data_IF_868187439336
#
_entry.id   IF_868187439336
#
_cell.length_a   1.000
_cell.length_b   1.000
_cell.length_c   1.000
_cell.angle_alpha   90.00
_cell.angle_beta   90.00
_cell.angle_gamma   90.00
#
_symmetry.space_group_name_H-M   'P 1'
#
loop_
_entity.id
_entity.type
_entity.pdbx_description
1 polymer ?
#
# COMPACT_ATOMS: atom_id res chain seq x y z
N UNK A 1 22.50 -17.87 -41.98
CA UNK A 1 23.82 -17.42 -41.03
C UNK A 1 22.93 -16.14 -40.96
N UNK A 2 22.73 -15.13 -42.33
CA UNK A 2 22.55 -14.04 -42.20
C UNK A 2 20.90 -13.42 -41.70
N UNK A 3 20.20 -14.55 -41.57
CA UNK A 3 18.95 -13.96 -41.15
C UNK A 3 18.53 -14.27 -39.49
N UNK A 4 19.41 -15.19 -39.16
CA UNK A 4 19.31 -15.29 -37.55
C UNK A 4 20.01 -13.64 -36.67
N UNK A 5 21.27 -13.24 -37.25
CA UNK A 5 21.38 -11.96 -36.92
C UNK A 5 20.92 -10.61 -37.14
N UNK A 6 19.43 -10.81 -37.96
CA UNK A 6 18.71 -9.76 -38.16
C UNK A 6 17.98 -9.74 -36.97
N UNK A 7 17.28 -11.08 -36.97
CA UNK A 7 16.45 -11.34 -35.62
C UNK A 7 17.20 -10.91 -34.22
N UNK A 8 18.31 -11.23 -34.43
CA UNK A 8 18.52 -10.96 -32.61
C UNK A 8 19.07 -9.41 -32.69
N UNK A 9 19.06 -8.59 -33.56
CA UNK A 9 19.27 -7.43 -33.54
C UNK A 9 18.03 -6.65 -33.70
N UNK A 10 16.88 -6.92 -34.16
CA UNK A 10 15.32 -6.08 -33.72
C UNK A 10 15.14 -6.89 -32.59
N UNK A 11 15.39 -8.25 -32.07
CA UNK A 11 15.04 -8.02 -30.28
C UNK A 11 15.97 -7.40 -29.41
N UNK A 12 17.13 -6.67 -30.18
CA UNK A 12 18.00 -5.89 -28.93
C UNK A 12 17.11 -4.38 -29.23
N UNK A 13 16.63 -4.25 -29.99
CA UNK A 13 15.53 -2.68 -30.17
C UNK A 13 15.06 -2.90 -29.33
N UNK A 14 14.18 -3.91 -29.70
CA UNK A 14 12.71 -4.24 -28.58
C UNK A 14 13.03 -3.65 -27.16
N UNK A 15 14.03 -3.70 -26.16
CA UNK A 15 14.33 -3.78 -25.50
C UNK A 15 14.62 -2.47 -24.99
N UNK A 16 14.67 -1.61 -25.53
CA UNK A 16 14.82 -0.67 -25.07
C UNK A 16 12.86 0.96 -25.16
N UNK A 17 12.44 0.10 -26.10
CA UNK A 17 11.37 1.10 -25.85
C UNK A 17 10.17 0.89 -24.54
N UNK A 18 10.51 0.18 -23.85
CA UNK A 18 9.66 0.15 -22.51
C UNK A 18 10.50 0.77 -21.08
N UNK A 19 10.13 2.41 -21.62
CA UNK A 19 10.18 3.35 -20.43
C UNK A 19 8.99 3.48 -19.86
N UNK A 20 8.92 2.37 -19.07
CA UNK A 20 7.44 2.67 -18.35
C UNK A 20 7.20 4.09 -17.97
N UNK A 21 6.32 4.53 -18.13
CA UNK A 21 5.88 6.20 -17.41
C UNK A 21 5.73 5.61 -15.80
N UNK A 22 6.62 5.59 -15.02
CA UNK A 22 6.40 5.74 -13.80
C UNK A 22 5.32 6.89 -13.04
N UNK A 23 4.61 6.15 -13.18
CA UNK A 23 3.46 7.61 -12.19
C UNK A 23 3.81 7.22 -10.78
N UNK A 24 3.66 8.29 -9.83
CA UNK A 24 3.79 8.61 -8.69
C UNK A 24 2.75 8.80 -8.15
N UNK A 25 2.70 8.08 -6.68
CA UNK A 25 1.77 7.51 -6.14
C UNK A 25 1.56 8.57 -4.97
N UNK A 26 -0.09 9.26 -4.38
CA UNK A 26 -0.98 9.00 -5.18
C UNK A 26 -1.36 9.39 -6.36
N UNK A 27 -2.08 8.44 -7.62
CA UNK A 27 -2.55 8.58 -8.94
C UNK A 27 -3.37 9.72 -9.18
N UNK A 28 -3.20 11.24 -9.23
CA UNK A 28 -3.64 12.01 -9.39
C UNK A 28 -2.68 12.85 -10.01
N UNK A 29 -3.95 14.26 -11.28
CA UNK A 29 -4.19 15.01 -11.83
C UNK A 29 -3.61 16.01 -11.14
N UNK A 30 -3.95 16.34 -10.05
CA UNK A 30 -3.76 17.73 -9.33
C UNK A 30 -2.36 17.37 -9.03
N UNK A 31 -1.80 18.96 -9.14
CA UNK A 31 0.08 19.24 -8.16
C UNK A 31 -0.26 19.62 -6.74
N UNK A 32 0.35 18.65 -6.24
CA UNK A 32 0.14 19.09 -4.78
C UNK A 32 1.13 19.79 -4.47
N UNK A 33 2.03 20.61 -4.71
CA UNK A 33 2.60 21.87 -4.42
C UNK A 33 1.73 22.74 -4.34
N UNK A 34 0.73 23.01 -5.36
CA UNK A 34 -0.47 24.17 -4.87
C UNK A 34 -1.34 24.38 -3.40
N UNK A 35 -0.99 22.91 -3.05
CA UNK A 35 -1.54 23.37 -1.32
C UNK A 35 -0.84 23.14 -0.51
N UNK A 36 -1.14 23.86 0.41
CA UNK A 36 -0.21 24.01 1.85
C UNK A 36 0.41 22.93 2.55
N UNK A 37 1.54 22.73 3.19
CA UNK A 37 1.47 21.35 3.80
C UNK A 37 0.58 21.44 5.11
N UNK A 38 0.37 20.56 6.03
CA UNK A 38 0.31 20.31 7.25
C UNK A 38 0.94 21.00 8.47
N UNK A 39 0.33 21.82 9.17
CA UNK A 39 1.04 22.18 10.58
C UNK A 39 0.92 21.38 11.33
N UNK A 40 1.95 21.00 12.77
CA UNK A 40 1.73 20.25 14.10
C UNK A 40 0.50 20.27 14.21
N UNK A 41 0.20 19.43 14.50
CA UNK A 41 -1.48 19.47 15.42
C UNK A 41 -2.39 20.03 15.02
N UNK A 42 -2.65 20.50 13.38
CA UNK A 42 -3.59 20.47 12.55
C UNK A 42 -4.28 19.12 12.81
N UNK A 43 -6.33 19.29 12.58
CA UNK A 43 -6.68 18.20 12.23
C UNK A 43 -6.53 17.34 10.82
N UNK A 44 -6.41 16.10 10.68
CA UNK A 44 -6.77 15.09 9.98
C UNK A 44 -7.61 14.21 10.02
N UNK A 45 -8.95 14.60 8.59
CA UNK A 45 -9.91 14.02 8.85
C UNK A 45 -10.15 12.39 8.18
N UNK A 46 -10.59 11.66 8.68
CA UNK A 46 -10.54 10.18 8.10
C UNK A 46 -12.27 10.10 7.71
N UNK A 47 -12.46 9.48 6.61
CA UNK A 47 -13.58 8.98 5.29
C UNK A 47 -12.84 7.79 4.64
N UNK A 48 -14.20 6.94 5.24
CA UNK A 48 -13.87 5.50 4.90
C UNK A 48 -15.07 5.44 4.18
N UNK A 49 -15.14 4.39 3.19
CA UNK A 49 -15.56 3.67 2.24
C UNK A 49 -16.58 3.30 2.35
N UNK A 50 -17.73 4.00 1.62
CA UNK A 50 -19.19 3.60 2.24
C UNK A 50 -19.32 2.39 1.65
N UNK A 51 -20.35 1.09 1.94
CA UNK A 51 -20.23 -0.48 1.25
C UNK A 51 -21.98 -0.94 1.96
N UNK A 52 -22.39 -1.48 1.11
CA UNK A 52 -23.52 -1.75 1.06
C UNK A 52 -23.50 -3.23 2.37
N UNK A 53 -24.54 -2.88 3.34
CA UNK A 53 -24.59 -3.67 4.49
C UNK A 53 -24.70 -5.42 4.39
N UNK A 54 -25.28 -5.85 3.21
CA UNK A 54 -25.92 -7.12 3.09
C UNK A 54 -24.24 -7.96 2.46
N UNK A 55 -23.96 -7.37 1.11
CA UNK A 55 -22.88 -8.23 0.66
C UNK A 55 -21.72 -7.17 0.97
N UNK A 56 -20.83 -6.07 1.46
CA UNK A 56 -20.21 -5.51 1.53
C UNK A 56 -19.49 -5.31 0.40
N UNK A 57 -20.03 -4.53 -0.68
CA UNK A 57 -20.10 -4.00 -1.99
C UNK A 57 -19.55 -2.42 -1.89
N UNK A 58 -19.01 -2.14 -2.85
CA UNK A 58 -18.73 -0.33 -2.90
C UNK A 58 -19.93 0.18 -3.22
N UNK A 59 -20.25 1.07 -2.90
CA UNK A 59 -21.31 1.76 -3.34
C UNK A 59 -20.37 2.92 -4.10
N UNK A 60 -21.39 3.37 -5.06
CA UNK A 60 -21.12 3.92 -6.41
C UNK A 60 -21.65 5.32 -6.21
N UNK A 61 -21.19 6.57 -6.69
CA UNK A 61 -21.91 7.43 -7.47
C UNK A 61 -22.50 8.08 -8.57
N UNK A 62 -23.62 8.20 -9.29
CA UNK A 62 -23.78 8.49 -10.75
C UNK A 62 -22.65 8.48 -11.83
N UNK A 63 -21.15 9.11 -11.44
CA UNK A 63 -20.15 9.03 -11.76
C UNK A 63 -19.17 7.52 -11.67
N UNK A 64 -19.92 6.98 -10.92
CA UNK A 64 -18.77 5.21 -11.25
C UNK A 64 -18.08 5.55 -9.76
N UNK A 65 -17.72 6.59 -8.86
CA UNK A 65 -16.91 6.68 -7.99
C UNK A 65 -17.27 6.32 -6.97
N UNK A 66 -16.33 5.34 -6.14
CA UNK A 66 -16.57 4.99 -4.25
C UNK A 66 -16.92 6.06 -3.58
N UNK A 67 -17.80 5.75 -2.99
CA UNK A 67 -18.59 6.46 -2.13
C UNK A 67 -17.62 6.52 -0.88
N UNK A 68 -17.54 7.76 0.13
CA UNK A 68 -17.02 7.94 1.01
C UNK A 68 -17.76 8.81 2.15
N UNK A 69 -17.66 8.06 3.19
CA UNK A 69 -18.46 9.14 4.65
C UNK A 69 -17.26 9.18 5.65
N UNK A 70 -17.82 10.57 6.22
CA UNK A 70 -16.94 10.81 7.00
C UNK A 70 -16.50 9.66 8.05
N UNK A 71 -15.37 9.07 9.09
CA UNK A 71 -15.31 8.55 10.29
C UNK A 71 -16.81 8.17 10.83
N UNK A 72 -17.13 7.23 11.56
CA UNK A 72 -18.27 7.50 12.82
C UNK A 72 -18.30 8.48 13.69
N UNK A 73 -19.58 8.52 14.09
CA UNK A 73 -19.18 9.86 15.19
C UNK A 73 -19.43 9.62 16.35
N UNK A 74 -18.08 10.14 16.92
CA UNK A 74 -17.86 9.69 18.95
C UNK A 74 -18.83 10.39 19.47
N UNK A 75 -19.37 9.77 20.41
CA UNK A 75 -20.67 10.02 21.21
C UNK A 75 -19.70 11.48 21.84
N UNK A 76 -18.61 11.54 22.54
CA UNK A 76 -17.87 12.69 23.30
C UNK A 76 -17.84 14.00 22.69
N UNK A 77 -17.34 13.24 21.50
CA UNK A 77 -17.17 15.12 20.34
C UNK A 77 -18.28 15.47 19.39
N UNK A 78 -19.24 14.41 19.63
CA UNK A 78 -20.40 14.79 18.42
C UNK A 78 -20.19 14.95 17.08
N UNK A 79 -18.63 14.27 16.91
CA UNK A 79 -17.63 14.49 15.63
C UNK A 79 -17.20 13.39 15.08
N UNK A 80 -16.79 13.24 13.83
CA UNK A 80 -15.95 12.24 13.30
C UNK A 80 -14.48 11.86 13.88
N UNK A 81 -14.02 10.82 13.87
CA UNK A 81 -12.79 10.96 14.94
C UNK A 81 -11.25 11.54 13.89
N UNK A 82 -11.24 12.41 14.12
CA UNK A 82 -9.61 13.43 13.66
C UNK A 82 -9.05 13.04 14.41
N UNK A 83 -7.38 13.25 13.52
CA UNK A 83 -6.22 12.95 14.23
C UNK A 83 -5.39 13.97 13.96
N UNK A 84 -4.23 14.46 15.27
CA UNK A 84 -3.72 16.13 15.17
C UNK A 84 -2.50 15.14 14.55
N UNK A 85 -1.97 16.06 13.53
CA UNK A 85 -1.04 15.56 12.87
C UNK A 85 0.59 15.96 13.13
N UNK A 86 1.43 14.75 13.14
CA UNK A 86 2.80 15.18 13.86
C UNK A 86 2.61 15.24 15.13
N UNK A 87 1.41 14.48 15.83
CA UNK A 87 0.85 14.66 17.19
C UNK A 87 1.05 13.48 17.81
N UNK A 88 1.32 12.82 18.45
CA UNK A 88 1.33 11.20 18.82
C UNK A 88 0.42 11.01 20.32
N UNK A 89 -0.76 11.07 19.92
CA UNK A 89 -1.92 10.51 21.17
C UNK A 89 -2.50 9.41 21.14
N UNK A 90 -4.06 9.41 22.10
CA UNK A 90 -4.05 8.15 22.57
C UNK A 90 -5.97 8.91 21.94
N UNK A 91 -6.55 8.17 21.29
CA UNK A 91 -7.74 9.18 21.21
C UNK A 91 -8.93 8.18 21.46
N UNK A 92 -9.69 8.36 22.23
CA UNK A 92 -10.85 7.67 23.00
C UNK A 92 -12.32 8.00 21.88
N UNK A 93 -12.82 7.01 21.42
CA UNK A 93 -14.15 7.08 20.15
C UNK A 93 -15.17 6.32 20.74
N UNK A 94 -15.91 6.51 21.42
CA UNK A 94 -17.65 5.50 21.76
C UNK A 94 -18.10 5.94 20.59
N UNK A 95 -18.33 4.68 19.89
CA UNK A 95 -19.47 4.58 18.34
C UNK A 95 -20.54 3.45 19.41
N UNK A 96 -21.99 4.47 19.27
CA UNK A 96 -22.64 3.52 18.95
C UNK A 96 -23.40 2.39 18.09
N UNK A 97 -23.19 0.89 18.41
CA UNK A 97 -23.61 -0.36 17.87
C UNK A 97 -24.86 -0.35 16.76
N UNK A 98 -25.27 0.57 16.44
CA UNK A 98 -26.69 0.45 15.67
C UNK A 98 -26.95 -0.84 14.41
N UNK A 99 -28.13 -1.15 14.58
CA UNK A 99 -28.14 -2.35 12.93
C UNK A 99 -27.31 -2.42 11.95
N UNK A 100 -27.09 -1.00 11.21
CA UNK A 100 -26.31 -1.13 10.27
C UNK A 100 -24.74 -1.33 10.75
N UNK A 101 -24.39 -0.92 11.16
CA UNK A 101 -22.94 -0.48 11.69
C UNK A 101 -22.78 -1.75 12.31
N UNK A 102 -23.64 -2.22 12.72
CA UNK A 102 -23.06 -4.02 13.65
C UNK A 102 -22.80 -4.66 12.37
N UNK A 103 -23.87 -4.74 11.90
CA UNK A 103 -23.49 -6.00 10.48
C UNK A 103 -22.65 -5.63 9.24
N UNK A 104 -22.40 -4.22 9.38
CA UNK A 104 -21.13 -3.61 8.63
C UNK A 104 -19.94 -4.22 9.77
N UNK A 105 -19.52 -4.49 10.48
CA UNK A 105 -18.88 -4.56 11.24
C UNK A 105 -18.30 -6.33 11.99
N UNK A 106 -19.51 -7.10 11.34
CA UNK A 106 -19.37 -8.23 10.95
C UNK A 106 -18.46 -8.39 9.62
N UNK A 107 -18.84 -8.11 8.93
CA UNK A 107 -17.92 -8.35 7.89
C UNK A 107 -16.43 -7.69 7.39
N UNK A 108 -16.40 -6.97 8.80
CA UNK A 108 -15.08 -5.92 8.59
C UNK A 108 -14.15 -7.44 9.62
N UNK A 109 -14.83 -7.84 10.27
CA UNK A 109 -14.16 -9.01 11.56
C UNK A 109 -13.61 -10.22 11.14
N UNK A 110 -14.94 -10.39 9.77
CA UNK A 110 -15.43 -11.73 9.03
C UNK A 110 -14.14 -12.05 7.89
N UNK A 111 -13.56 -10.27 7.73
CA UNK A 111 -12.43 -10.36 6.24
C UNK A 111 -12.52 -10.21 5.39
N UNK A 112 -14.17 -10.41 5.39
CA UNK A 112 -15.31 -10.69 3.87
C UNK A 112 -15.11 -9.03 2.72
N UNK A 113 -14.87 -7.83 3.73
CA UNK A 113 -14.61 -6.98 3.77
C UNK A 113 -13.51 -6.26 4.46
N UNK A 114 -12.72 -5.03 3.67
CA UNK A 114 -11.27 -4.76 4.52
C UNK A 114 -12.31 -3.16 4.50
N UNK A 115 -12.29 -3.01 6.13
CA UNK A 115 -12.24 -1.30 6.48
C UNK A 115 -11.12 -0.49 6.30
N UNK A 116 -11.30 0.34 4.56
CA UNK A 116 -10.76 0.80 4.31
C UNK A 116 -10.61 2.42 4.26
N UNK A 117 -10.34 2.98 5.07
CA UNK A 117 -10.64 4.84 4.82
C UNK A 117 -9.74 5.46 4.28
N UNK A 118 -9.43 6.65 4.13
CA UNK A 118 -8.31 7.96 3.21
C UNK A 118 -8.76 8.77 4.48
N UNK A 119 -7.04 9.75 3.77
CA UNK A 119 -7.02 11.00 4.14
C UNK A 119 -6.31 12.13 3.30
N UNK A 120 -6.48 13.17 3.57
CA UNK A 120 -5.70 14.31 2.58
C UNK A 120 -4.15 14.25 2.53
N UNK A 121 -3.74 14.11 1.25
CA UNK A 121 -2.21 13.83 0.93
C UNK A 121 -1.95 15.51 1.77
N UNK A 122 -2.39 16.45 1.16
CA UNK A 122 -2.09 17.65 2.31
C UNK A 122 -3.98 18.46 2.63
N UNK A 123 -3.97 19.61 3.14
CA UNK A 123 -5.33 20.02 3.48
C UNK A 123 -5.96 20.66 2.33
N UNK A 124 -7.32 20.07 2.34
CA UNK A 124 -7.94 20.56 1.00
C UNK A 124 -7.90 20.45 -0.49
N UNK A 125 -6.48 19.56 -0.35
CA UNK A 125 -5.74 19.16 -1.62
C UNK A 125 -6.70 18.43 -2.75
N UNK A 126 -7.67 17.75 -2.26
CA UNK A 126 -8.47 16.54 -2.86
C UNK A 126 -7.51 15.27 -3.26
N UNK A 127 -6.64 15.43 -2.54
CA UNK A 127 -5.70 14.44 -3.48
C UNK A 127 -6.00 13.52 -1.97
N UNK A 128 -6.47 11.88 -2.27
CA UNK A 128 -6.31 11.25 -0.91
C UNK A 128 -5.68 10.25 -0.76
N UNK A 129 -4.89 9.40 0.58
CA UNK A 129 -4.16 8.50 0.52
C UNK A 129 -5.15 7.24 1.40
N UNK A 130 -4.97 5.88 0.77
CA UNK A 130 -5.75 5.49 2.03
C UNK A 130 -4.94 4.92 3.02
N UNK A 131 -5.92 4.31 4.25
CA UNK A 131 -5.24 3.67 5.07
C UNK A 131 -5.98 2.57 5.73
N UNK A 132 -5.82 1.44 5.74
CA UNK A 132 -6.38 0.38 6.42
C UNK A 132 -6.49 0.28 7.62
N UNK A 133 -7.78 -0.53 8.43
CA UNK A 133 -7.79 -0.15 9.71
C UNK A 133 -8.47 -1.82 10.20
N UNK A 134 -7.36 -2.48 10.70
CA UNK A 134 -7.83 -4.42 10.82
C UNK A 134 -8.53 -4.47 12.45
N UNK A 135 -9.66 -4.74 12.54
CA UNK A 135 -9.88 -5.05 13.77
C UNK A 135 -9.40 -6.54 13.76
N UNK A 136 -9.43 -6.66 15.04
CA UNK A 136 -9.54 -8.43 15.80
C UNK A 136 -10.74 -8.74 16.31
N UNK A 137 -11.35 -9.45 15.92
CA UNK A 137 -12.50 -10.37 16.65
C UNK A 137 -12.68 -11.76 16.07
N UNK A 138 -14.20 -11.91 16.67
CA UNK A 138 -14.88 -13.49 16.41
C UNK A 138 -16.35 -12.70 16.23
N UNK A 139 -16.96 -13.48 14.98
CA UNK A 139 -18.02 -13.21 15.22
C UNK A 139 -18.87 -14.49 15.64
N UNK A 140 -20.49 -14.51 16.24
CA UNK A 140 -21.28 -15.61 16.54
C UNK A 140 -22.16 -15.07 16.30
N UNK A 141 -23.45 -15.88 16.39
CA UNK A 141 -24.94 -15.57 15.69
C UNK A 141 -25.60 -14.71 16.17
N UNK A 142 -24.93 -14.62 17.46
CA UNK A 142 -26.14 -13.07 18.37
C UNK A 142 -25.23 -12.16 18.82
N UNK A 143 -23.77 -12.12 18.88
CA UNK A 143 -23.08 -10.94 19.12
C UNK A 143 -21.82 -11.13 18.22
N UNK A 144 -20.87 -10.20 18.44
CA UNK A 144 -19.25 -10.56 17.92
C UNK A 144 -18.46 -10.00 19.09
N UNK A 145 -17.57 -10.33 19.28
CA UNK A 145 -16.31 -10.51 19.98
C UNK A 145 -15.28 -8.97 19.38
N UNK A 146 -14.72 -8.15 19.45
CA UNK A 146 -14.10 -7.18 19.43
C UNK A 146 -12.74 -6.36 20.01
N UNK A 147 -11.90 -6.51 19.85
CA UNK A 147 -10.52 -5.61 20.65
C UNK A 147 -10.91 -4.35 20.21
N UNK A 148 -11.05 -3.59 21.20
CA UNK A 148 -11.53 -2.37 21.16
C UNK A 148 -10.26 -1.45 21.28
N UNK A 149 -9.12 -1.87 21.25
CA UNK A 149 -7.80 -0.94 21.00
C UNK A 149 -6.90 -1.45 20.06
N UNK A 150 -6.94 0.01 18.95
CA UNK A 150 -5.91 0.31 17.87
C UNK A 150 -4.22 0.92 17.52
N UNK A 151 -3.49 0.09 17.70
CA UNK A 151 -2.63 1.08 17.09
C UNK A 151 -2.73 1.77 15.60
N UNK A 152 -2.36 3.05 15.14
CA UNK A 152 -2.50 3.05 14.25
C UNK A 152 -0.72 4.18 14.33
N UNK A 153 -0.12 3.30 12.79
CA UNK A 153 1.11 3.97 12.81
C UNK A 153 0.81 5.12 11.19
N UNK A 154 1.25 6.18 11.48
CA UNK A 154 1.30 7.30 10.74
C UNK A 154 2.64 7.76 10.34
N UNK A 155 2.93 7.77 8.60
CA UNK A 155 3.97 8.32 8.20
C UNK A 155 3.88 9.32 7.36
N UNK A 156 4.74 10.76 7.57
CA UNK A 156 5.11 11.58 6.91
C UNK A 156 6.66 12.15 6.54
N UNK A 157 6.13 12.54 5.29
CA UNK A 157 7.72 12.72 4.88
C UNK A 157 8.43 14.38 5.06
N UNK A 158 9.43 15.25 4.98
CA UNK A 158 9.78 16.65 5.07
C UNK A 158 9.04 17.49 4.85
N UNK A 159 8.12 17.44 3.76
CA UNK A 159 7.53 18.41 3.22
C UNK A 159 6.04 18.87 4.41
N UNK A 160 6.21 18.18 5.14
CA UNK A 160 5.11 17.70 6.03
C UNK A 160 3.37 17.40 5.29
N UNK A 161 4.03 16.67 4.13
CA UNK A 161 3.00 15.29 3.45
C UNK A 161 2.39 14.40 4.67
N UNK A 162 1.00 13.68 4.34
CA UNK A 162 1.38 11.80 4.81
C UNK A 162 1.55 11.47 3.98
N UNK A 163 2.27 10.16 3.95
CA UNK A 163 2.33 9.26 2.87
C UNK A 163 1.53 8.47 2.46
N UNK A 164 1.75 7.23 4.10
CA UNK A 164 1.19 6.24 4.47
C UNK A 164 0.56 6.21 5.85
N UNK A 165 -0.46 4.96 5.95
CA UNK A 165 -0.50 5.08 7.30
C UNK A 165 -1.15 3.32 7.40
N UNK A 166 -1.71 2.81 8.44
CA UNK A 166 -2.18 1.12 8.71
C UNK A 166 -2.63 1.72 10.26
N UNK A 167 -3.86 0.98 10.34
CA UNK A 167 -4.18 0.75 12.16
C UNK A 167 -4.58 -0.94 12.46
N UNK A 168 -4.17 -1.17 13.38
CA UNK A 168 -3.88 -2.64 13.29
C UNK A 168 -4.49 -3.13 14.98
N UNK A 169 -5.54 -3.60 15.79
CA UNK A 169 -5.71 -4.28 16.81
C UNK A 169 -4.45 -4.48 17.53
N UNK A 170 -4.42 -4.17 18.86
CA UNK A 170 -3.14 -4.56 19.73
C UNK A 170 -3.11 -5.07 21.13
N UNK A 171 -4.45 -5.06 21.08
CA UNK A 171 -5.02 -6.02 22.68
C UNK A 171 -5.28 -7.75 22.45
N UNK A 172 -5.19 -7.98 23.70
CA UNK A 172 -5.83 -9.66 23.76
C UNK A 172 -6.97 -9.26 24.37
N UNK A 173 -7.40 -8.66 24.97
CA UNK A 173 -8.68 -8.34 25.50
C UNK A 173 -9.78 -7.80 24.64
N UNK A 174 -10.87 -8.64 24.58
CA UNK A 174 -11.83 -8.47 24.02
C UNK A 174 -13.25 -8.17 24.49
N UNK A 175 -14.16 -7.59 23.43
CA UNK A 175 -15.26 -6.81 24.09
C UNK A 175 -16.72 -7.32 23.59
N UNK A 176 -17.54 -8.03 24.24
CA UNK A 176 -18.82 -8.35 23.48
C UNK A 176 -19.53 -7.30 23.04
N UNK A 177 -20.08 -7.32 21.82
CA UNK A 177 -20.78 -6.24 21.45
C UNK A 177 -22.09 -6.87 20.83
N UNK A 178 -23.27 -6.28 21.31
CA UNK A 178 -24.52 -6.57 21.17
C UNK A 178 -25.69 -5.30 20.11
N UNK A 179 -26.85 -5.28 19.33
CA UNK A 179 -26.94 -4.41 18.33
C UNK A 179 -27.46 -3.30 19.83
N UNK A 180 -27.33 -2.09 19.58
CA UNK A 180 -27.61 -1.15 20.49
C UNK A 180 -26.59 -0.87 21.54
N UNK A 181 -25.75 -1.51 21.49
CA UNK A 181 -24.62 -1.00 22.34
C UNK A 181 -23.73 0.13 22.22
N UNK A 182 -22.93 1.00 22.63
CA UNK A 182 -21.86 1.67 23.35
C UNK A 182 -20.79 1.10 23.51
N UNK A 183 -19.82 1.05 22.68
CA UNK A 183 -18.42 0.46 22.54
C UNK A 183 -17.24 1.56 22.51
N UNK A 184 -16.69 1.77 23.04
CA UNK A 184 -14.88 3.02 23.29
C UNK A 184 -14.16 2.06 22.43
N UNK A 185 -13.70 2.26 21.40
CA UNK A 185 -12.64 2.34 20.59
C UNK A 185 -11.51 3.33 21.19
N UNK A 186 -10.35 2.62 21.22
CA UNK A 186 -9.09 3.60 21.99
C UNK A 186 -7.78 3.34 20.75
N UNK A 187 -7.89 4.63 19.99
CA UNK A 187 -7.01 5.00 19.05
C UNK A 187 -5.33 5.04 19.61
N UNK A 188 -4.35 4.48 20.01
CA UNK A 188 -2.63 5.32 19.75
C UNK A 188 -2.29 5.58 18.63
N UNK A 189 -2.16 6.35 18.19
CA UNK A 189 -1.53 7.05 17.12
C UNK A 189 -0.11 7.25 17.16
N UNK A 190 0.47 6.96 16.43
CA UNK A 190 1.97 7.00 16.38
C UNK A 190 2.09 7.58 14.71
N UNK A 191 2.84 9.17 15.41
CA UNK A 191 3.79 9.69 13.75
C UNK A 191 5.05 9.18 13.96
N UNK A 192 5.18 8.82 12.56
CA UNK A 192 6.83 8.88 12.41
C UNK A 192 7.18 9.99 10.99
N UNK A 193 8.37 10.32 11.08
CA UNK A 193 8.74 10.87 10.06
C UNK A 193 9.67 10.33 9.07
N UNK A 194 9.47 10.22 7.86
CA UNK A 194 10.53 8.93 6.87
C UNK A 194 11.77 9.28 6.90
N UNK A 195 11.64 10.81 6.68
CA UNK A 195 13.82 11.72 6.58
C UNK A 195 13.91 11.08 8.19
N UNK A 196 13.34 11.32 9.29
CA UNK A 196 14.45 11.35 10.49
C UNK A 196 14.17 10.03 11.09
N UNK A 197 13.73 8.97 10.49
CA UNK A 197 13.71 7.77 11.23
C UNK A 197 14.55 7.11 10.36
N UNK A 198 14.65 6.92 9.35
CA UNK A 198 14.91 5.33 8.54
C UNK A 198 16.93 5.93 8.46
N UNK A 199 17.06 7.07 8.88
CA UNK A 199 18.43 7.11 8.57
C UNK A 199 19.42 7.25 9.88
N UNK A 200 18.60 6.89 11.12
CA UNK A 200 18.66 6.91 12.52
C UNK A 200 18.72 5.59 13.36
N UNK A 201 18.16 4.40 12.51
CA UNK A 201 18.34 3.13 12.94
C UNK A 201 18.85 1.72 12.15
N UNK A 202 19.63 1.35 12.59
CA UNK A 202 20.68 0.45 11.95
C UNK A 202 19.57 -1.05 11.89
N UNK A 203 18.66 -0.91 12.01
CA UNK A 203 17.78 -2.19 12.03
C UNK A 203 16.32 -2.39 11.96
N UNK A 204 15.97 -1.35 11.01
CA UNK A 204 14.83 -1.13 9.81
C UNK A 204 15.93 -1.62 8.79
N UNK A 205 16.00 -2.81 8.44
CA UNK A 205 15.78 -3.60 6.98
C UNK A 205 14.87 -3.36 5.95
N UNK A 206 14.81 -1.48 5.52
CA UNK A 206 14.61 -1.16 4.53
C UNK A 206 15.21 -1.50 3.31
N UNK A 207 14.33 -2.94 2.64
CA UNK A 207 15.27 -2.85 1.17
C UNK A 207 15.02 -1.93 0.15
N UNK A 208 15.45 -0.74 0.36
CA UNK A 208 15.39 0.27 -0.43
C UNK A 208 16.19 -0.52 -1.83
N UNK A 209 14.92 -0.68 -2.93
CA UNK A 209 16.08 -0.98 -4.18
C UNK A 209 16.93 0.52 -4.52
N UNK A 210 18.46 0.50 -3.97
CA UNK A 210 19.34 1.09 -3.45
C UNK A 210 19.14 2.57 -4.55
N UNK A 211 19.14 3.47 -4.03
CA UNK A 211 18.97 4.82 -4.09
C UNK A 211 19.31 4.97 -5.71
N UNK A 212 18.75 5.52 -7.18
CA UNK A 212 18.80 6.07 -8.14
C UNK A 212 20.23 6.88 -8.73
N UNK A 213 21.22 6.26 -8.96
CA UNK A 213 22.69 6.77 -9.12
C UNK A 213 22.02 6.17 -10.67
N UNK A 214 21.86 6.64 -11.75
CA UNK A 214 21.76 6.60 -12.94
C UNK A 214 22.89 5.39 -13.30
N UNK A 215 24.35 5.57 -13.40
CA UNK A 215 25.03 5.45 -13.59
C UNK A 215 25.41 3.99 -13.13
N UNK A 216 24.67 3.33 -12.00
CA UNK A 216 24.66 2.27 -11.59
C UNK A 216 23.98 1.08 -11.99
N UNK A 217 22.96 1.96 -12.82
CA UNK A 217 21.58 1.07 -13.62
C UNK A 217 22.41 1.36 -14.95
N UNK A 218 23.58 1.81 -15.51
CA UNK A 218 23.73 1.72 -16.80
C UNK A 218 25.07 0.22 -16.89
N UNK A 219 25.92 0.36 -15.18
CA UNK A 219 26.49 -0.89 -15.20
C UNK A 219 25.86 -2.05 -14.62
N UNK A 220 24.76 -2.43 -14.05
CA UNK A 220 24.11 -3.18 -14.44
C UNK A 220 23.54 -3.78 -15.89
N UNK A 221 22.77 -3.02 -16.60
CA UNK A 221 22.53 -3.01 -18.14
C UNK A 221 23.42 -3.47 -18.63
N UNK A 222 24.46 -3.11 -18.57
CA UNK A 222 26.04 -3.15 -19.34
C UNK A 222 26.52 -5.02 -19.11
N UNK A 223 26.49 -5.15 -17.73
CA UNK A 223 27.07 -6.24 -16.92
C UNK A 223 25.69 -7.29 -17.46
N UNK A 224 25.16 -6.94 -17.45
CA UNK A 224 23.65 -7.91 -18.04
C UNK A 224 23.69 -8.32 -19.57
N UNK A 225 24.19 -7.26 -20.30
CA UNK A 225 24.68 -7.57 -21.86
C UNK A 225 25.55 -8.33 -22.30
N UNK A 226 26.54 -8.22 -21.26
CA UNK A 226 28.39 -8.67 -21.29
C UNK A 226 27.93 -10.02 -20.67
N UNK A 227 27.49 -10.48 -19.82
CA UNK A 227 27.00 -11.88 -19.26
C UNK A 227 26.58 -12.58 -20.63
N UNK A 228 24.98 -11.52 -21.07
CA UNK A 228 24.34 -12.37 -22.33
C UNK A 228 24.83 -13.13 -22.99
N UNK A 229 26.09 -12.27 -23.50
CA UNK A 229 26.54 -12.12 -24.92
C UNK A 229 27.74 -13.71 -24.54
N UNK A 230 28.27 -13.73 -23.07
CA UNK A 230 29.41 -15.01 -23.34
C UNK A 230 28.73 -16.28 -22.88
N UNK A 231 27.50 -15.93 -22.38
CA UNK A 231 26.67 -17.40 -21.85
C UNK A 231 26.23 -17.81 -23.67
N UNK A 232 25.75 -17.05 -24.55
CA UNK A 232 25.51 -17.29 -25.98
C UNK A 232 26.57 -17.95 -26.55
N UNK A 233 27.64 -17.53 -26.49
CA UNK A 233 28.80 -17.64 -27.09
C UNK A 233 29.03 -19.07 -26.96
N UNK A 234 29.31 -19.12 -25.20
CA UNK A 234 29.24 -20.72 -24.60
C UNK A 234 28.57 -21.75 -25.03
N UNK A 235 27.29 -21.11 -25.11
CA UNK A 235 26.14 -22.57 -25.71
C UNK A 235 26.26 -22.45 -26.93
N UNK A 236 26.75 -21.68 -27.62
CA UNK A 236 26.81 -22.09 -29.45
C UNK A 236 27.76 -22.78 -29.31
N UNK A 237 28.89 -22.18 -28.83
CA UNK A 237 30.31 -22.79 -29.02
C UNK A 237 29.94 -24.88 -28.89
N UNK A 238 29.55 -24.64 -27.34
CA UNK A 238 29.39 -26.56 -27.08
C UNK A 238 28.64 -27.33 -28.22
N UNK A 239 27.37 -26.21 -28.29
CA UNK A 239 26.30 -26.83 -29.36
C UNK A 239 27.15 -27.06 -30.89
N UNK A 240 27.85 -26.37 -31.27
CA UNK A 240 28.70 -26.41 -32.92
C UNK A 240 29.73 -27.58 -32.13
N UNK A 241 30.17 -27.74 -31.28
CA UNK A 241 31.98 -28.83 -30.77
C UNK A 241 30.86 -30.27 -31.12
N UNK A 242 29.79 -30.18 -30.38
CA UNK A 242 29.32 -31.76 -29.98
C UNK A 242 28.83 -31.77 -31.61
N UNK A 243 28.80 -31.11 -32.39
CA UNK A 243 27.84 -31.81 -33.67
C UNK A 243 28.60 -32.13 -34.67
N UNK A 244 29.83 -31.12 -34.46
CA UNK A 244 31.56 -31.31 -35.07
C UNK A 244 32.10 -33.23 -34.58
N UNK A 245 32.00 -33.27 -32.83
CA UNK A 245 32.04 -34.66 -32.66
C UNK A 245 31.50 -35.80 -33.39
N UNK A 246 29.92 -35.71 -33.68
CA UNK A 246 29.19 -36.33 -33.48
C UNK A 246 29.37 -36.58 -35.15
N UNK A 247 29.63 -35.82 -36.10
CA UNK A 247 29.64 -35.89 -37.05
C UNK A 247 31.64 -36.77 -37.96
N UNK A 248 32.30 -36.70 -36.97
CA UNK A 248 33.43 -37.20 -36.82
C UNK A 248 33.30 -38.82 -36.85
N UNK A 249 32.67 -39.47 -35.79
CA UNK A 249 31.93 -40.76 -35.07
C UNK A 249 31.28 -41.44 -36.75
N UNK A 250 30.47 -40.58 -37.29
CA UNK A 250 29.81 -41.31 -38.23
C UNK A 250 30.53 -41.76 -39.30
N UNK A 251 32.09 -40.77 -39.45
CA UNK A 251 32.75 -41.49 -40.64
C UNK A 251 33.59 -42.36 -41.09
N UNK A 252 33.69 -43.29 -39.55
CA UNK A 252 34.83 -44.19 -38.94
C UNK A 252 34.02 -45.44 -39.37
N UNK A 253 32.67 -45.86 -39.52
CA UNK A 253 32.49 -47.12 -39.77
C UNK A 253 31.62 -46.99 -41.13
#
# INVERSE_FOLDING_TARGET
MLFQSLILSFAAALSFASASKYQSYPLSELDPTKFSSYSKGQDVSLQCIRRQIDTGEHIFDDQGNILYSPFYKCLETNAPLSLKYMEDSNVQCTIKFEDEVFHMFQLYLHKDAPFTCRFELRPNSGIYLPIDLSFRGNVLESHFDIDPNLNMVMIANNENEIISGTGFSSSTNTTKVIIGQNVELNFNVKWSNLHKELINDDNVGVYWIPPRNPWLVWIYAGAGVVVGIVLTFLFSYRRINRKIQLESWNKVE
#
